data_IF_956118196247
#
_entry.id   IF_956118196247
#
_cell.length_a   1.000
_cell.length_b   1.000
_cell.length_c   1.000
_cell.angle_alpha   90.00
_cell.angle_beta   90.00
_cell.angle_gamma   90.00
#
_symmetry.space_group_name_H-M   'P 1'
#
loop_
_entity.id
_entity.type
_entity.pdbx_description
1 polymer ?
#
# COMPACT_ATOMS: atom_id res chain seq x y z
N UNK A 1 37.80 -19.88 -13.16
CA UNK A 1 36.85 -18.71 -13.71
C UNK A 1 35.90 -19.64 -12.96
N UNK A 2 34.78 -18.92 -12.22
CA UNK A 2 34.03 -18.91 -11.79
C UNK A 2 32.44 -19.34 -12.33
N UNK A 3 31.43 -19.97 -12.39
CA UNK A 3 30.37 -20.31 -13.35
C UNK A 3 29.66 -19.08 -13.57
N UNK A 4 29.10 -18.82 -14.82
CA UNK A 4 28.40 -17.52 -14.59
C UNK A 4 26.94 -17.28 -13.74
N UNK A 5 26.64 -16.56 -13.63
CA UNK A 5 25.24 -16.76 -13.00
C UNK A 5 24.12 -17.20 -13.57
N UNK A 6 23.24 -17.76 -12.39
CA UNK A 6 22.71 -18.77 -12.91
C UNK A 6 21.46 -18.34 -12.32
N UNK A 7 20.02 -18.51 -12.42
CA UNK A 7 18.36 -18.27 -12.04
C UNK A 7 18.79 -19.20 -10.76
N UNK A 8 18.46 -19.05 -9.53
CA UNK A 8 17.98 -19.53 -8.53
C UNK A 8 16.79 -19.74 -8.01
N UNK A 9 15.93 -18.85 -7.89
CA UNK A 9 14.61 -18.96 -7.89
C UNK A 9 13.56 -17.99 -8.80
N UNK A 10 12.52 -18.28 -9.35
CA UNK A 10 11.60 -17.56 -10.65
C UNK A 10 10.42 -17.49 -9.86
N UNK A 11 9.92 -15.85 -9.54
CA UNK A 11 8.90 -16.08 -9.63
C UNK A 11 7.85 -15.34 -10.50
N UNK A 12 7.34 -16.21 -11.41
CA UNK A 12 6.41 -16.35 -12.68
C UNK A 12 7.20 -15.29 -13.89
N UNK A 13 8.29 -15.84 -13.83
CA UNK A 13 9.13 -15.19 -15.51
C UNK A 13 9.18 -13.23 -14.66
N UNK A 14 8.70 -12.52 -13.67
CA UNK A 14 8.80 -11.36 -13.51
C UNK A 14 9.67 -11.21 -12.07
N UNK A 15 10.15 -12.08 -11.42
CA UNK A 15 11.37 -11.27 -10.74
C UNK A 15 12.25 -12.99 -10.36
N UNK A 16 13.61 -12.43 -11.29
CA UNK A 16 14.10 -13.99 -11.28
C UNK A 16 15.56 -13.35 -10.13
N UNK A 17 15.69 -14.28 -8.74
CA UNK A 17 17.12 -13.94 -7.90
C UNK A 17 18.26 -15.34 -8.91
N UNK A 18 19.14 -14.73 -8.97
CA UNK A 18 20.30 -15.15 -9.80
C UNK A 18 21.67 -15.54 -8.52
N UNK A 19 22.10 -16.85 -8.45
CA UNK A 19 22.87 -17.14 -7.95
C UNK A 19 24.08 -16.36 -7.40
N UNK A 20 24.59 -15.25 -7.80
CA UNK A 20 25.64 -14.25 -6.91
C UNK A 20 24.71 -12.51 -6.18
N UNK A 21 23.62 -13.02 -6.42
CA UNK A 21 22.25 -12.15 -5.40
C UNK A 21 21.97 -11.17 -6.70
N UNK A 22 22.42 -11.31 -7.35
CA UNK A 22 21.60 -10.02 -8.64
C UNK A 22 20.60 -10.20 -8.77
N UNK A 23 19.03 -9.46 -9.17
CA UNK A 23 18.13 -9.55 -8.72
C UNK A 23 17.70 -9.47 -10.50
N UNK A 24 16.82 -9.60 -11.55
CA UNK A 24 15.68 -9.09 -12.81
C UNK A 24 14.56 -9.27 -12.18
N UNK A 25 13.95 -8.12 -12.63
CA UNK A 25 12.87 -7.70 -12.45
C UNK A 25 12.07 -7.09 -13.41
N UNK A 26 11.23 -7.61 -13.93
CA UNK A 26 10.23 -7.17 -15.07
C UNK A 26 9.49 -5.59 -15.02
N UNK A 27 9.53 -5.30 -15.86
CA UNK A 27 8.94 -3.83 -15.66
C UNK A 27 7.69 -4.24 -16.70
N UNK A 28 7.39 -5.21 -17.61
CA UNK A 28 6.58 -5.24 -18.52
C UNK A 28 5.43 -6.65 -17.77
N UNK A 29 4.76 -6.09 -17.05
CA UNK A 29 3.74 -7.17 -16.62
C UNK A 29 2.39 -6.53 -17.30
N UNK A 30 1.50 -7.11 -18.24
CA UNK A 30 0.68 -7.19 -18.72
C UNK A 30 -0.86 -7.27 -18.24
N UNK A 31 -1.25 -6.42 -17.88
CA UNK A 31 -2.13 -6.15 -16.84
C UNK A 31 -3.18 -6.71 -17.48
N UNK A 32 -4.38 -8.08 -17.47
CA UNK A 32 -5.84 -8.03 -18.30
C UNK A 32 -6.74 -6.81 -17.90
N UNK A 33 -6.69 -5.75 -16.99
CA UNK A 33 -7.31 -4.68 -16.58
C UNK A 33 -6.94 -3.54 -16.57
N UNK A 34 -7.34 -2.68 -17.51
CA UNK A 34 -7.17 -1.04 -17.89
C UNK A 34 -7.21 -0.35 -16.34
N UNK A 35 -6.73 0.62 -16.53
CA UNK A 35 -6.85 1.80 -15.25
C UNK A 35 -8.35 2.69 -15.70
N UNK A 36 -9.29 2.95 -15.11
CA UNK A 36 -10.48 3.73 -15.11
C UNK A 36 -10.44 4.93 -14.68
N UNK A 37 -10.89 5.71 -16.16
CA UNK A 37 -11.14 7.06 -15.84
C UNK A 37 -12.09 7.27 -15.27
N UNK A 38 -12.47 7.06 -14.45
CA UNK A 38 -13.58 8.17 -13.26
C UNK A 38 -13.18 9.77 -13.28
N UNK A 39 -13.82 10.54 -13.54
CA UNK A 39 -13.79 12.11 -13.63
C UNK A 39 -14.34 12.58 -12.40
N UNK A 40 -14.73 11.74 -11.27
CA UNK A 40 -15.17 11.92 -10.04
C UNK A 40 -14.55 12.45 -9.32
N UNK A 41 -12.86 11.29 -9.12
CA UNK A 41 -12.01 11.47 -8.64
C UNK A 41 -10.87 11.78 -9.75
N UNK A 42 -10.37 12.82 -8.26
CA UNK A 42 -8.53 13.36 -9.23
C UNK A 42 -7.81 12.29 -8.08
N UNK A 43 -6.50 12.23 -8.52
CA UNK A 43 -4.89 11.74 -7.93
C UNK A 43 -4.00 13.02 -8.15
N UNK A 44 -2.91 12.76 -6.86
CA UNK A 44 -1.69 13.20 -7.44
C UNK A 44 -0.72 12.64 -6.57
N UNK A 45 0.47 12.63 -7.38
CA UNK A 45 1.51 11.50 -6.63
C UNK A 45 2.15 12.76 -5.81
N UNK A 46 2.99 12.44 -4.37
CA UNK A 46 3.80 13.00 -4.04
C UNK A 46 5.15 11.87 -3.68
N UNK A 47 6.45 12.44 -4.18
CA UNK A 47 7.54 11.99 -3.51
C UNK A 47 7.66 12.02 -1.76
N UNK A 48 7.42 11.02 -0.53
CA UNK A 48 7.25 10.88 0.15
C UNK A 48 8.44 10.79 0.80
N UNK A 49 9.47 9.34 0.31
CA UNK A 49 10.43 8.87 0.40
C UNK A 49 12.17 9.50 0.04
N UNK A 50 12.14 10.26 0.11
CA UNK A 50 13.56 10.55 -0.92
C UNK A 50 14.34 9.75 -1.08
N UNK A 51 15.12 9.62 -0.22
CA UNK A 51 16.30 7.85 0.31
C UNK A 51 16.21 6.87 -0.96
N UNK A 52 15.02 6.31 -0.48
CA UNK A 52 14.38 5.38 -1.96
C UNK A 52 13.38 5.64 -2.75
N UNK A 53 13.43 7.00 -3.08
CA UNK A 53 12.57 7.57 -4.30
C UNK A 53 11.18 6.62 -3.85
N UNK A 54 10.23 6.66 -2.98
CA UNK A 54 9.13 5.89 -2.52
C UNK A 54 8.41 7.45 -2.66
N UNK A 55 6.86 7.02 -3.51
CA UNK A 55 6.03 8.15 -3.64
C UNK A 55 4.87 7.16 -3.24
N UNK A 56 3.53 8.12 -3.18
CA UNK A 56 2.31 8.02 -3.05
C UNK A 56 1.53 8.48 -4.08
N UNK A 57 0.27 7.91 -4.19
CA UNK A 57 -0.50 8.96 -4.63
C UNK A 57 -2.05 9.00 -3.89
N UNK A 58 -2.36 10.22 -3.89
CA UNK A 58 -3.30 10.94 -2.88
C UNK A 58 -4.47 10.85 -3.94
N UNK A 59 -5.79 10.43 -3.69
CA UNK A 59 -6.99 10.46 -4.55
C UNK A 59 -7.77 11.10 -3.71
N UNK A 60 -8.65 12.02 -4.59
CA UNK A 60 -10.02 12.91 -3.89
C UNK A 60 -10.92 12.82 -4.63
N UNK A 61 -12.04 13.01 -4.20
CA UNK A 61 -13.50 13.02 -4.72
C UNK A 61 -13.67 14.53 -5.53
N UNK A 62 -14.01 14.57 -6.09
CA UNK A 62 -14.09 16.20 -6.68
C UNK A 62 -15.70 17.09 -6.35
N UNK A 63 -16.47 15.54 -5.61
CA UNK A 63 -17.74 16.35 -5.53
C UNK A 63 -17.81 15.85 -3.70
N UNK A 64 -17.86 16.44 -3.05
CA UNK A 64 -18.32 15.58 -1.62
C UNK A 64 -20.12 15.67 -1.07
N UNK A 65 -20.35 14.75 -1.39
CA UNK A 65 -21.95 14.42 -1.43
C UNK A 65 -22.52 14.01 0.24
N UNK A 66 -21.58 13.67 1.12
CA UNK A 66 -22.21 14.42 2.52
C UNK A 66 -22.17 15.34 3.31
N UNK A 67 -23.27 15.20 4.34
CA UNK A 67 -23.50 16.77 4.74
C UNK A 67 -22.36 16.89 5.74
N UNK A 68 -20.66 15.96 5.87
CA UNK A 68 -19.79 15.60 6.76
C UNK A 68 -18.99 17.31 6.22
N UNK A 69 -18.73 17.88 6.96
CA UNK A 69 -17.51 19.24 6.09
C UNK A 69 -16.25 18.74 5.98
N UNK A 70 -15.65 17.35 6.38
CA UNK A 70 -14.30 17.06 6.08
C UNK A 70 -14.65 14.87 5.93
N UNK A 71 -13.72 14.69 4.95
CA UNK A 71 -13.65 13.54 4.68
C UNK A 71 -12.70 12.42 5.06
N UNK A 72 -12.96 11.84 5.71
CA UNK A 72 -12.03 10.43 6.48
C UNK A 72 -11.11 9.94 5.25
N UNK A 73 -9.85 9.57 6.24
CA UNK A 73 -8.74 8.81 5.25
C UNK A 73 -8.43 7.70 5.29
N UNK A 74 -8.32 7.17 3.93
CA UNK A 74 -7.92 5.69 3.83
C UNK A 74 -6.31 5.82 3.39
N UNK A 75 -5.28 4.75 4.18
CA UNK A 75 -4.56 4.44 3.76
C UNK A 75 -4.43 2.75 2.83
N UNK A 76 -3.89 2.72 1.64
CA UNK A 76 -4.06 1.54 1.18
C UNK A 76 -2.68 0.84 1.17
N UNK A 77 -2.34 0.20 1.37
CA UNK A 77 -1.71 -0.69 0.92
C UNK A 77 -1.73 -1.83 -0.02
N UNK A 78 -1.11 -1.66 -0.57
CA UNK A 78 -1.16 -3.03 -2.37
C UNK A 78 -0.80 -4.26 -2.23
N UNK A 79 -1.34 -5.42 -2.83
CA UNK A 79 -0.60 -6.57 -2.39
C UNK A 79 0.45 -6.75 -3.53
N UNK A 80 0.90 -7.98 -3.79
CA UNK A 80 2.09 -8.56 -4.53
C UNK A 80 2.92 -9.64 -3.97
N UNK A 81 2.84 -9.91 -2.39
CA UNK A 81 3.45 -11.18 -2.06
C UNK A 81 4.97 -10.27 -1.53
N UNK A 82 4.65 -8.99 -1.07
CA UNK A 82 5.64 -8.19 -1.00
C UNK A 82 7.28 -7.78 -2.17
N UNK A 83 7.10 -8.83 -2.95
CA UNK A 83 8.06 -8.55 -4.37
C UNK A 83 7.65 -8.08 -5.46
N UNK A 84 6.19 -7.57 -5.51
CA UNK A 84 5.42 -7.31 -6.79
C UNK A 84 4.46 -5.79 -6.26
N UNK A 85 3.96 -5.05 -6.93
CA UNK A 85 3.22 -4.13 -7.36
C UNK A 85 3.50 -2.40 -7.20
N UNK A 86 2.82 -1.95 -7.62
CA UNK A 86 3.08 -0.36 -7.21
C UNK A 86 1.36 0.44 -7.33
N UNK A 87 1.30 1.56 -6.66
CA UNK A 87 0.47 2.58 -6.61
C UNK A 87 -0.56 2.81 -8.35
N UNK A 88 0.71 2.74 -9.22
CA UNK A 88 0.26 2.95 -10.14
C UNK A 88 -0.57 2.12 -11.41
N UNK A 89 -0.52 0.64 -10.18
CA UNK A 89 -0.79 -0.08 -11.44
C UNK A 89 -2.25 -0.67 -11.57
N UNK A 90 -3.38 -0.41 -12.52
CA UNK A 90 -4.21 -0.46 -12.99
C UNK A 90 -5.54 -0.78 -11.93
N UNK A 91 -5.24 -2.21 -11.34
CA UNK A 91 -5.95 -2.43 -10.53
C UNK A 91 -6.08 -1.95 -9.29
N UNK A 92 -4.94 -1.63 -8.56
CA UNK A 92 -4.77 -0.72 -7.70
C UNK A 92 -5.04 0.65 -7.82
N UNK A 93 -5.10 0.97 -8.69
CA UNK A 93 -5.74 2.26 -9.54
C UNK A 93 -7.31 2.43 -9.45
N UNK A 94 -7.80 1.49 -9.81
CA UNK A 94 -9.45 0.75 -10.08
C UNK A 94 -9.81 0.90 -8.71
N UNK A 95 -9.27 0.24 -7.75
CA UNK A 95 -9.22 -0.01 -6.06
C UNK A 95 -9.57 1.37 -5.51
N UNK A 96 -8.72 2.29 -5.45
CA UNK A 96 -8.38 3.26 -4.89
C UNK A 96 -9.52 4.45 -5.49
N UNK A 97 -9.54 4.61 -6.61
CA UNK A 97 -10.68 5.56 -7.52
C UNK A 97 -12.08 4.84 -6.59
N UNK A 98 -12.63 3.87 -6.67
CA UNK A 98 -14.03 3.08 -6.46
C UNK A 98 -13.66 3.23 -4.82
N UNK A 99 -12.66 3.17 -3.83
CA UNK A 99 -12.89 3.17 -2.09
C UNK A 99 -13.10 4.78 -2.23
N UNK A 100 -12.36 5.70 -3.27
CA UNK A 100 -12.61 7.58 -2.99
C UNK A 100 -13.88 7.91 -3.43
N UNK A 101 -14.30 7.25 -4.15
CA UNK A 101 -15.48 7.95 -4.59
C UNK A 101 -16.47 7.06 -4.07
N UNK A 102 -16.83 5.68 -3.50
CA UNK A 102 -17.87 4.83 -2.86
C UNK A 102 -17.87 5.73 -1.76
N UNK A 103 -16.46 5.27 -0.53
CA UNK A 103 -17.16 5.93 0.68
C UNK A 103 -16.71 7.10 1.26
N UNK A 104 -16.34 7.99 -0.27
CA UNK A 104 -16.29 9.77 -0.10
C UNK A 104 -15.61 10.25 1.09
N UNK A 105 -14.11 9.53 0.61
CA UNK A 105 -12.74 9.12 1.34
C UNK A 105 -11.72 10.30 0.38
N UNK A 106 -10.68 10.66 1.37
CA UNK A 106 -9.22 10.59 0.45
C UNK A 106 -8.55 9.32 0.70
N UNK A 107 -7.78 8.93 -0.10
CA UNK A 107 -6.88 7.54 -0.11
C UNK A 107 -6.13 8.14 -1.02
N UNK A 108 -4.82 7.78 0.25
CA UNK A 108 -3.55 7.75 0.34
C UNK A 108 -3.02 6.23 -0.23
N UNK A 109 -1.90 5.85 -1.74
CA UNK A 109 -1.98 4.92 -1.66
C UNK A 109 0.09 4.85 -1.80
N UNK A 110 0.45 4.55 -0.79
CA UNK A 110 1.84 4.61 -0.90
C UNK A 110 2.45 3.59 -1.68
N UNK A 111 4.01 3.67 -2.24
CA UNK A 111 4.71 2.59 -2.63
C UNK A 111 4.88 2.40 -1.24
N UNK A 112 5.93 1.08 -1.26
CA UNK A 112 6.94 0.51 -0.74
C UNK A 112 8.11 -0.34 -0.95
N UNK A 113 8.79 -0.55 0.00
CA UNK A 113 10.54 -1.16 -0.94
C UNK A 113 9.71 -3.44 -0.91
N UNK A 114 10.39 -3.43 -1.97
CA UNK A 114 9.64 -4.41 -2.61
C UNK A 114 11.44 -5.52 -2.18
N UNK A 115 10.59 -7.14 -1.69
CA UNK A 115 11.72 -8.22 -1.88
C UNK A 115 12.11 -8.57 -2.86
N UNK A 116 13.24 -9.07 -3.26
CA UNK A 116 14.23 -9.64 -1.96
C UNK A 116 15.37 -8.38 -1.84
N UNK A 117 15.37 -7.29 -2.93
CA UNK A 117 16.39 -5.95 -2.56
C UNK A 117 16.14 -5.50 -1.34
N UNK A 118 14.58 -5.37 -0.81
CA UNK A 118 14.81 -4.71 0.79
C UNK A 118 13.42 -5.97 1.67
N UNK A 119 13.89 -6.93 1.90
CA UNK A 119 13.23 -7.83 2.90
C UNK A 119 12.36 -7.39 4.11
N UNK A 120 12.09 -7.62 4.56
CA UNK A 120 10.70 -7.32 5.65
C UNK A 120 11.60 -6.99 6.86
N UNK A 121 11.68 -6.08 7.67
CA UNK A 121 10.39 -5.78 7.87
C UNK A 121 10.40 -4.05 7.21
N UNK A 122 11.07 -4.10 6.15
CA UNK A 122 11.19 -2.40 5.21
C UNK A 122 10.14 -2.09 4.92
N UNK A 123 8.88 -2.86 4.25
CA UNK A 123 7.39 -2.52 3.60
C UNK A 123 7.22 -1.90 4.58
N UNK A 124 7.03 -2.37 6.01
CA UNK A 124 6.27 -2.12 6.71
C UNK A 124 6.88 -0.53 7.99
N UNK A 125 8.08 -0.42 7.50
CA UNK A 125 9.08 0.63 7.91
C UNK A 125 8.44 1.93 7.19
N UNK A 126 8.48 1.37 6.12
CA UNK A 126 8.03 2.54 4.73
C UNK A 126 6.17 2.66 4.75
N UNK A 127 5.34 2.02 4.98
CA UNK A 127 4.05 2.58 5.88
C UNK A 127 3.98 3.09 6.95
N UNK A 128 4.75 3.00 8.18
CA UNK A 128 5.02 4.00 8.79
C UNK A 128 5.44 5.20 9.10
N UNK A 129 6.10 5.00 7.47
CA UNK A 129 7.04 7.08 7.00
C UNK A 129 5.69 7.40 6.58
N UNK A 130 4.96 6.28 5.17
CA UNK A 130 3.61 7.15 4.84
C UNK A 130 2.94 7.97 5.62
N UNK A 131 2.40 7.13 6.75
CA UNK A 131 1.81 7.80 8.05
C UNK A 131 2.36 8.82 8.91
N UNK A 132 3.99 9.16 8.88
CA UNK A 132 4.13 10.72 9.35
C UNK A 132 4.64 11.13 8.30
N UNK A 133 4.62 11.10 7.10
CA UNK A 133 4.71 11.85 5.85
C UNK A 133 3.13 12.46 6.35
N UNK A 134 1.96 12.12 6.40
CA UNK A 134 0.72 12.32 6.77
C UNK A 134 0.75 13.23 8.02
N UNK A 135 1.36 12.97 9.24
CA UNK A 135 1.47 13.36 10.22
C UNK A 135 1.70 14.91 9.84
N UNK A 136 3.03 14.72 9.45
CA UNK A 136 4.07 16.31 8.81
C UNK A 136 2.76 17.16 7.67
N UNK A 137 2.12 16.67 6.90
CA UNK A 137 1.11 17.57 6.53
C UNK A 137 0.15 17.88 6.86
N UNK A 138 -0.25 17.41 8.20
CA UNK A 138 -1.47 17.66 8.75
C UNK A 138 -1.14 18.90 9.90
N UNK A 139 0.37 18.43 10.56
CA UNK A 139 1.00 19.74 10.96
C UNK A 139 1.28 20.62 10.47
N UNK A 140 1.63 20.97 9.36
CA UNK A 140 1.75 22.15 8.29
C UNK A 140 0.01 22.99 8.39
N UNK A 141 -0.84 22.10 7.96
CA UNK A 141 -2.25 22.72 8.11
C UNK A 141 -2.61 23.32 9.01
N UNK A 142 -2.25 23.34 10.46
CA UNK A 142 -2.38 23.88 11.41
C UNK A 142 -2.05 25.25 11.81
N UNK A 143 -0.39 25.19 11.17
CA UNK A 143 0.78 26.50 11.28
C UNK A 143 0.50 27.60 9.84
N UNK A 144 -0.39 26.84 8.50
CA UNK A 144 -0.73 28.06 7.75
C UNK A 144 -2.09 28.33 7.62
N UNK A 145 -2.96 28.92 7.78
CA UNK A 145 -3.99 29.65 8.16
C UNK A 145 -4.41 29.33 6.79
N UNK A 146 -3.35 30.23 5.85
CA UNK A 146 -3.31 30.57 4.40
C UNK A 146 -3.20 29.59 3.04
N UNK A 147 -3.13 28.48 3.58
CA UNK A 147 -3.45 27.39 2.27
C UNK A 147 -1.73 26.53 2.34
N UNK A 148 -2.09 25.58 3.09
CA UNK A 148 -1.15 24.12 2.44
C UNK A 148 -1.87 23.56 1.14
N UNK A 149 -0.99 22.79 0.86
CA UNK A 149 -1.56 22.07 -0.20
C UNK A 149 -2.43 21.95 -0.70
N UNK A 150 -3.17 22.04 -1.68
CA UNK A 150 -4.84 22.14 -1.86
C UNK A 150 -5.32 20.38 -1.70
N UNK A 151 -4.59 19.56 -2.02
CA UNK A 151 -5.11 18.40 -1.69
C UNK A 151 -4.96 17.95 -0.17
N UNK A 152 -4.36 18.15 0.81
CA UNK A 152 -4.84 17.96 2.00
C UNK A 152 -5.21 19.46 2.86
N UNK A 153 -6.30 19.58 2.30
CA UNK A 153 -7.24 20.97 3.08
C UNK A 153 -7.59 20.88 4.29
N UNK A 154 -8.34 21.72 4.48
CA UNK A 154 -8.89 21.79 6.06
C UNK A 154 -10.06 21.13 5.83
N UNK A 155 -10.72 20.13 4.61
CA UNK A 155 -11.91 19.34 4.20
C UNK A 155 -11.10 18.02 4.58
N UNK A 156 -10.15 17.68 4.38
CA UNK A 156 -9.45 16.33 5.28
C UNK A 156 -9.22 16.10 7.03
N UNK A 157 -9.97 15.29 7.14
CA UNK A 157 -10.23 14.31 8.67
C UNK A 157 -9.14 13.52 9.03
N UNK A 158 -8.07 14.34 9.82
CA UNK A 158 -6.49 13.15 10.23
C UNK A 158 -7.05 12.73 11.79
N UNK A 159 -8.31 13.31 12.17
CA UNK A 159 -9.08 11.85 13.38
C UNK A 159 -9.35 10.81 12.92
N UNK A 160 -10.11 10.83 11.47
CA UNK A 160 -10.64 9.42 11.25
C UNK A 160 -9.78 8.48 10.07
N UNK A 161 -8.82 7.74 10.09
CA UNK A 161 -7.56 7.49 9.24
C UNK A 161 -8.24 6.18 9.34
N UNK A 162 -8.18 5.45 8.34
CA UNK A 162 -8.13 3.78 8.33
C UNK A 162 -7.56 2.92 7.34
N UNK A 163 -6.41 1.98 7.91
CA UNK A 163 -5.45 1.24 6.89
C UNK A 163 -6.21 -0.10 6.16
N UNK A 164 -6.55 0.23 5.10
CA UNK A 164 -7.00 -0.82 4.12
C UNK A 164 -5.40 -1.47 3.50
N UNK A 165 -5.63 -3.14 3.03
CA UNK A 165 -4.58 -3.64 2.90
C UNK A 165 -4.88 -5.27 2.08
N UNK A 166 -4.49 -5.05 0.91
CA UNK A 166 -5.01 -6.16 0.36
C UNK A 166 -3.59 -7.26 -0.03
N UNK A 167 -3.84 -8.40 0.34
CA UNK A 167 -2.84 -9.74 0.59
C UNK A 167 -1.61 -9.62 0.93
N UNK A 168 -0.13 -9.36 0.48
CA UNK A 168 0.76 -8.53 1.66
C UNK A 168 0.71 -7.51 1.76
N UNK A 169 -0.43 -6.68 1.57
CA UNK A 169 -0.57 -5.25 1.61
C UNK A 169 -1.08 -5.10 3.35
N UNK A 170 -2.39 -6.39 3.34
CA UNK A 170 -3.09 -6.63 4.61
C UNK A 170 -2.08 -7.16 5.48
N UNK A 171 -1.42 -8.24 5.33
CA UNK A 171 -0.41 -7.99 6.54
C UNK A 171 0.63 -6.72 6.66
N UNK A 172 0.93 -5.96 5.84
CA UNK A 172 1.45 -4.71 5.89
C UNK A 172 0.81 -3.77 7.39
N UNK A 173 -0.30 -3.95 6.53
CA UNK A 173 -1.62 -2.96 7.29
C UNK A 173 -1.89 -3.62 8.95
N UNK A 174 -1.66 -4.84 9.26
CA UNK A 174 -1.61 -5.68 10.02
C UNK A 174 -0.57 -5.38 11.56
N UNK A 175 0.21 -5.37 10.60
CA UNK A 175 1.66 -4.82 11.20
C UNK A 175 1.95 -3.89 12.04
N UNK A 176 1.84 -2.58 10.59
CA UNK A 176 1.27 -0.89 11.18
C UNK A 176 0.28 -0.69 12.03
N UNK A 177 -0.70 -1.54 12.33
CA UNK A 177 -1.50 -1.18 13.43
C UNK A 177 -0.78 -1.20 14.95
N UNK A 178 0.10 -2.87 14.44
CA UNK A 178 0.45 -2.93 15.72
C UNK A 178 1.29 -2.49 16.02
N UNK A 179 2.05 -1.96 15.38
CA UNK A 179 3.26 -0.81 15.52
C UNK A 179 2.98 0.58 16.12
N UNK A 180 1.80 1.06 15.38
CA UNK A 180 0.99 2.57 15.82
C UNK A 180 0.46 2.38 17.11
N UNK A 181 -0.07 0.98 17.86
CA UNK A 181 -0.48 0.90 19.54
C UNK A 181 -1.66 1.63 19.59
N UNK A 182 -2.43 0.44 19.74
CA UNK A 182 -4.08 1.20 20.31
C UNK A 182 -3.87 2.35 21.32
N UNK A 183 -4.74 3.34 20.82
CA UNK A 183 -4.25 4.79 21.56
C UNK A 183 -3.55 5.58 22.07
N UNK A 184 -2.19 4.88 20.99
CA UNK A 184 -0.56 6.36 21.17
C UNK A 184 -1.30 7.52 20.65
N UNK A 185 -0.57 8.15 20.88
CA UNK A 185 -0.72 9.85 20.70
C UNK A 185 0.64 10.27 19.64
N UNK A 186 1.50 9.33 19.28
CA UNK A 186 2.80 9.39 18.73
C UNK A 186 2.58 10.10 17.50
N UNK A 187 1.46 9.81 16.38
CA UNK A 187 1.06 10.27 15.15
C UNK A 187 0.59 11.96 15.35
N UNK A 188 -0.07 11.57 16.20
CA UNK A 188 -0.68 13.59 16.30
C UNK A 188 -0.65 14.55 14.98
N UNK A 189 -1.26 15.10 14.49
CA UNK A 189 -2.86 14.74 15.21
C UNK A 189 -3.40 13.56 14.05
N UNK A 190 -2.47 12.59 13.23
CA UNK A 190 -2.99 11.34 12.29
C UNK A 190 -4.20 10.33 13.60
N UNK A 191 -5.05 10.08 13.70
CA UNK A 191 -5.57 9.46 14.34
C UNK A 191 -5.98 8.13 13.75
N UNK A 192 -5.56 6.73 13.44
CA UNK A 192 -5.77 6.09 13.15
C UNK A 192 -7.00 4.77 13.73
N UNK A 193 -8.31 4.78 13.40
CA UNK A 193 -9.30 4.48 13.89
C UNK A 193 -10.36 2.83 13.61
N UNK A 194 -9.12 2.20 12.57
CA UNK A 194 -9.04 0.92 12.57
C UNK A 194 -8.38 0.76 11.20
N UNK A 195 -8.65 -0.78 11.13
CA UNK A 195 -8.08 -1.00 9.53
C UNK A 195 -8.78 -2.26 9.00
N UNK A 196 -8.73 -2.10 7.75
CA UNK A 196 -9.29 -3.74 7.22
C UNK A 196 -8.48 -4.66 6.39
N UNK A 197 -8.35 -5.95 6.47
CA UNK A 197 -7.92 -6.68 5.85
C UNK A 197 -8.45 -7.48 4.53
N UNK A 198 -8.33 -7.05 3.45
CA UNK A 198 -8.42 -8.16 1.89
C UNK A 198 -7.50 -9.31 1.82
N UNK A 199 -8.52 -10.57 1.94
CA UNK A 199 -7.65 -11.56 1.96
C UNK A 199 -5.78 -11.51 2.01
N UNK A 200 -5.64 -11.11 3.80
CA UNK A 200 -4.65 -10.80 4.07
C UNK A 200 -3.45 -11.81 4.20
N UNK A 201 -2.06 -12.08 3.75
CA UNK A 201 -0.97 -13.04 3.12
C UNK A 201 -0.10 -13.10 4.91
N UNK A 202 -1.08 -13.92 5.64
CA UNK A 202 -0.11 -14.83 6.61
C UNK A 202 0.28 -16.11 6.07
N UNK A 203 1.10 -16.45 6.55
CA UNK A 203 1.46 -17.97 7.08
C UNK A 203 2.72 -18.66 7.63
N UNK A 204 2.57 -20.03 8.11
CA UNK A 204 3.38 -20.68 9.20
C UNK A 204 3.79 -21.54 8.61
N UNK A 205 4.85 -22.59 9.73
CA UNK A 205 5.51 -23.73 9.93
C UNK A 205 4.46 -24.78 9.63
N UNK A 206 3.16 -24.60 9.90
CA UNK A 206 2.26 -25.82 10.43
C UNK A 206 0.89 -25.10 9.53
N UNK A 207 0.75 -25.89 8.83
CA UNK A 207 -0.78 -25.58 8.15
C UNK A 207 -1.54 -25.53 9.24
N UNK A 208 -2.67 -24.57 8.90
CA UNK A 208 -4.08 -24.20 9.32
C UNK A 208 -5.04 -25.17 8.67
N UNK A 209 -5.98 -25.25 9.37
CA UNK A 209 -7.38 -25.52 8.57
C UNK A 209 -7.80 -24.79 7.16
N UNK A 210 -7.47 -23.91 7.10
CA UNK A 210 -7.87 -23.04 5.87
C UNK A 210 -7.18 -23.41 4.81
N UNK A 211 -6.12 -24.16 4.92
CA UNK A 211 -5.33 -24.36 3.90
C UNK A 211 -5.19 -26.17 3.78
N UNK A 212 -6.13 -26.63 3.79
CA UNK A 212 -6.68 -28.30 3.78
C UNK A 212 -7.63 -28.09 2.66
N UNK A 213 -8.12 -27.28 2.18
CA UNK A 213 -8.80 -26.60 0.67
C UNK A 213 -8.10 -27.40 -0.60
N UNK A 214 -8.96 -27.50 -1.85
CA UNK A 214 -8.88 -27.50 -3.30
C UNK A 214 -7.25 -26.70 -3.70
N UNK A 215 -6.36 -26.85 -4.39
CA UNK A 215 -5.19 -25.65 -4.43
C UNK A 215 -6.01 -24.69 -5.52
N UNK A 216 -5.70 -23.61 -4.97
CA UNK A 216 -6.01 -22.37 -6.07
C UNK A 216 -5.37 -22.50 -7.10
N UNK A 217 -5.55 -21.83 -8.76
CA UNK A 217 -5.25 -21.73 -9.64
C UNK A 217 -3.62 -21.26 -9.39
N UNK A 218 -3.93 -20.07 -8.83
CA UNK A 218 -2.82 -19.04 -9.05
C UNK A 218 -1.17 -19.42 -7.28
N UNK A 219 -2.14 -18.87 -6.56
CA UNK A 219 -1.15 -19.53 -5.35
C UNK A 219 -1.82 -20.63 -4.88
N UNK A 220 -1.10 -21.94 -5.51
CA UNK A 220 -1.26 -23.29 -5.18
C UNK A 220 -0.15 -23.56 -3.79
N UNK A 221 -0.46 -24.37 -3.10
CA UNK A 221 0.37 -25.40 -2.30
C UNK A 221 1.58 -25.26 -2.43
N UNK A 222 2.02 -25.70 -3.85
CA UNK A 222 3.24 -26.17 -4.18
C UNK A 222 3.96 -24.64 -4.18
N UNK A 223 3.46 -23.65 -4.33
CA UNK A 223 3.96 -22.55 -4.91
C UNK A 223 4.26 -21.72 -3.72
N UNK A 224 3.52 -22.22 -2.70
CA UNK A 224 3.72 -21.62 -0.99
C UNK A 224 4.72 -22.44 -0.05
N UNK A 225 4.46 -23.57 -0.78
CA UNK A 225 5.77 -24.17 0.23
C UNK A 225 7.12 -24.27 -0.55
N UNK A 226 7.43 -23.35 -1.12
CA UNK A 226 9.19 -22.90 -1.75
C UNK A 226 9.59 -21.82 -0.89
#
# INVERSE_FOLDING_TARGET
>A
MGSLPHVVEDCLGFLQLFSDGSIFRSNDIEFKISAVQDHSVTFNDYLFHKRFNLSLRFYKPQSVTLNTNKLPIVIFLHGGGFCFGSRTWPHIHNCCTRLASGLQAVVLSPDYRLAPEHRLPSAVDDAVEAVRWLQRQGLRLKEDENGGDSWLGSDVDFDRVFVVGDSSGGNIAHHLAVRLGSGSSEMDPVRVRGYVLFAPFFGGEVRTKSEEGPPEHMLNLELLDR
#
